data_IF_220496845698
#
_entry.id   IF_220496845698
#
_cell.length_a   1.000
_cell.length_b   1.000
_cell.length_c   1.000
_cell.angle_alpha   90.00
_cell.angle_beta   90.00
_cell.angle_gamma   90.00
#
_symmetry.space_group_name_H-M   'P 1'
#
loop_
_entity.id
_entity.type
_entity.pdbx_description
1 polymer ?
#
# COMPACT_ATOMS: atom_id res chain seq x y z
N UNK A 1 -21.33 -33.22 41.20
CA UNK A 1 -19.91 -32.79 40.15
C UNK A 1 -18.78 -32.32 41.35
N UNK A 2 -17.61 -33.44 40.66
CA UNK A 2 -16.47 -33.11 41.65
C UNK A 2 -15.53 -32.52 41.28
N UNK A 3 -15.76 -32.14 40.19
CA UNK A 3 -14.96 -31.49 38.90
C UNK A 3 -15.59 -30.49 38.12
N UNK A 4 -15.08 -29.19 37.72
CA UNK A 4 -15.34 -28.20 37.18
C UNK A 4 -15.16 -28.97 35.51
N UNK A 5 -16.50 -28.02 34.76
CA UNK A 5 -16.76 -28.40 33.70
C UNK A 5 -15.81 -28.38 32.33
N UNK A 6 -14.88 -27.06 32.34
CA UNK A 6 -13.93 -27.50 31.17
C UNK A 6 -12.75 -27.74 31.80
N UNK A 7 -11.83 -27.57 32.74
CA UNK A 7 -10.71 -27.74 33.00
C UNK A 7 -10.60 -28.63 33.66
N UNK A 8 -11.58 -29.41 34.55
CA UNK A 8 -11.79 -31.16 34.96
C UNK A 8 -10.93 -30.64 36.50
N UNK A 9 -11.23 -29.34 37.38
CA UNK A 9 -10.61 -29.00 38.57
C UNK A 9 -11.37 -29.78 39.47
N UNK A 10 -10.48 -30.01 40.51
CA UNK A 10 -11.18 -31.16 41.33
C UNK A 10 -11.65 -29.56 42.42
N UNK A 11 -13.42 -29.47 43.45
CA UNK A 11 -13.64 -29.22 43.96
C UNK A 11 -13.32 -29.46 45.36
N UNK A 12 -13.39 -28.41 46.48
CA UNK A 12 -13.29 -29.35 47.72
C UNK A 12 -14.50 -29.22 48.19
N UNK A 13 -14.54 -30.74 49.24
CA UNK A 13 -16.13 -31.46 49.40
C UNK A 13 -16.49 -30.80 50.65
N UNK A 14 -17.38 -30.99 50.71
CA UNK A 14 -18.70 -30.08 51.48
C UNK A 14 -18.02 -30.36 53.16
N UNK A 15 -18.19 -29.79 54.27
CA UNK A 15 -17.85 -29.50 55.94
C UNK A 15 -16.31 -29.21 56.38
N UNK A 16 -15.36 -28.21 55.36
CA UNK A 16 -14.41 -27.65 55.86
C UNK A 16 -14.62 -26.74 55.98
N UNK A 17 -15.25 -25.83 57.14
CA UNK A 17 -15.47 -24.92 57.41
C UNK A 17 -16.14 -23.81 56.64
N UNK A 18 -16.97 -24.04 55.57
CA UNK A 18 -17.77 -22.93 54.64
C UNK A 18 -16.30 -22.37 54.44
N UNK A 19 -15.25 -22.76 54.07
CA UNK A 19 -13.98 -22.66 52.81
C UNK A 19 -14.38 -22.71 51.71
N UNK A 20 -14.92 -24.22 51.66
CA UNK A 20 -15.41 -24.32 49.82
C UNK A 20 -16.01 -24.09 49.09
N UNK A 21 -16.68 -22.54 49.92
CA UNK A 21 -18.10 -22.19 49.12
C UNK A 21 -17.19 -21.08 48.23
N UNK A 22 -16.35 -20.38 49.13
CA UNK A 22 -16.10 -19.04 48.12
C UNK A 22 -14.51 -19.90 46.95
N UNK A 23 -13.59 -20.74 47.74
CA UNK A 23 -13.11 -21.47 46.74
C UNK A 23 -13.34 -22.06 45.95
N UNK A 24 -14.72 -22.90 45.83
CA UNK A 24 -15.00 -23.65 44.64
C UNK A 24 -16.11 -22.61 43.66
N UNK A 25 -16.21 -21.31 44.27
CA UNK A 25 -16.36 -20.18 43.36
C UNK A 25 -15.65 -19.54 42.71
N UNK A 26 -14.33 -19.32 42.85
CA UNK A 26 -12.94 -19.00 42.33
C UNK A 26 -12.50 -20.41 41.29
N UNK A 27 -12.69 -21.66 41.77
CA UNK A 27 -12.82 -22.14 40.84
C UNK A 27 -13.21 -22.28 39.31
N UNK A 28 -14.74 -22.12 39.56
CA UNK A 28 -16.02 -21.92 38.41
C UNK A 28 -15.30 -21.09 37.98
N UNK A 29 -15.08 -19.77 38.32
CA UNK A 29 -14.64 -19.03 37.84
C UNK A 29 -13.22 -18.66 36.81
N UNK A 30 -12.46 -19.68 37.45
CA UNK A 30 -10.95 -20.24 36.52
C UNK A 30 -11.48 -20.81 35.49
N UNK A 31 -12.41 -22.03 35.69
CA UNK A 31 -12.43 -22.66 34.33
C UNK A 31 -13.13 -21.78 33.21
N UNK A 32 -14.12 -20.80 33.87
CA UNK A 32 -15.16 -20.15 32.35
C UNK A 32 -13.18 -19.13 31.67
N UNK A 33 -13.05 -18.43 32.26
CA UNK A 33 -11.75 -17.63 31.81
C UNK A 33 -10.38 -17.88 31.66
N UNK A 34 -9.62 -18.91 31.98
CA UNK A 34 -8.20 -19.49 31.61
C UNK A 34 -7.79 -20.18 30.42
N UNK A 35 -8.83 -20.20 29.70
CA UNK A 35 -8.73 -21.06 28.44
C UNK A 35 -10.10 -20.98 27.40
N UNK A 36 -10.54 -19.43 27.96
CA UNK A 36 -11.74 -18.84 27.40
C UNK A 36 -12.00 -19.28 25.73
N UNK A 37 -13.43 -20.13 25.28
CA UNK A 37 -13.54 -20.53 24.50
C UNK A 37 -14.77 -20.05 23.78
N UNK A 38 -14.96 -19.59 23.19
CA UNK A 38 -17.02 -18.87 23.46
C UNK A 38 -17.67 -19.35 22.09
N UNK A 39 -18.73 -19.94 22.32
CA UNK A 39 -19.57 -20.62 20.79
C UNK A 39 -19.95 -19.59 20.05
N UNK A 40 -20.52 -18.57 20.37
CA UNK A 40 -20.45 -17.16 19.69
C UNK A 40 -20.83 -15.56 20.14
N UNK A 41 -20.42 -14.41 19.75
CA UNK A 41 -20.32 -13.53 20.46
C UNK A 41 -21.64 -12.22 19.94
N UNK A 42 -22.42 -12.90 19.10
CA UNK A 42 -23.31 -12.00 18.49
C UNK A 42 -25.00 -12.90 18.66
N UNK A 43 -25.17 -13.80 19.88
CA UNK A 43 -26.31 -13.87 20.17
C UNK A 43 -26.74 -13.17 21.47
N UNK A 44 -28.31 -12.67 21.20
CA UNK A 44 -28.90 -12.20 21.77
C UNK A 44 -29.73 -12.45 22.84
N UNK A 45 -29.87 -13.78 23.10
CA UNK A 45 -30.17 -14.67 24.15
C UNK A 45 -29.69 -16.47 23.28
N UNK A 46 -29.38 -17.12 24.62
CA UNK A 46 -29.02 -18.57 24.04
C UNK A 46 -30.50 -19.26 24.04
N UNK A 47 -30.71 -19.74 22.57
CA UNK A 47 -31.53 -20.79 22.01
C UNK A 47 -31.45 -21.97 22.31
N UNK A 48 -32.47 -22.55 23.44
CA UNK A 48 -32.05 -23.91 23.92
C UNK A 48 -31.48 -24.32 24.98
N UNK A 49 -31.02 -25.37 25.31
CA UNK A 49 -30.53 -25.67 26.71
C UNK A 49 -28.92 -25.79 26.50
N UNK A 50 -28.24 -24.99 27.02
CA UNK A 50 -27.01 -24.95 26.86
C UNK A 50 -26.11 -25.86 28.28
N UNK A 51 -25.23 -26.46 27.56
CA UNK A 51 -24.19 -27.73 27.83
C UNK A 51 -23.63 -26.94 29.34
N UNK A 52 -22.96 -27.35 30.27
CA UNK A 52 -22.28 -27.14 31.65
C UNK A 52 -21.19 -26.96 31.28
N UNK A 53 -20.79 -25.40 31.60
CA UNK A 53 -19.45 -24.87 31.01
C UNK A 53 -19.32 -24.29 29.17
N UNK A 54 -20.51 -24.12 29.10
CA UNK A 54 -20.58 -23.55 27.64
C UNK A 54 -20.60 -21.94 27.85
N UNK A 55 -19.70 -21.06 27.05
CA UNK A 55 -19.53 -19.84 27.26
C UNK A 55 -19.74 -18.98 26.09
N UNK A 56 -20.50 -17.70 26.16
CA UNK A 56 -20.73 -17.01 24.97
C UNK A 56 -19.94 -15.46 25.19
N UNK A 57 -19.88 -14.35 24.39
CA UNK A 57 -19.95 -13.12 24.38
C UNK A 57 -21.46 -13.09 24.19
N UNK A 58 -21.97 -11.86 25.31
CA UNK A 58 -23.56 -11.17 24.87
C UNK A 58 -23.62 -10.63 23.79
N UNK A 59 -24.34 -10.76 22.54
CA UNK A 59 -24.43 -9.77 21.81
C UNK A 59 -24.86 -8.34 21.86
N UNK A 60 -25.50 -7.79 21.34
CA UNK A 60 -26.14 -6.36 20.81
C UNK A 60 -27.43 -6.80 21.51
N UNK A 61 -28.14 -5.63 21.35
CA UNK A 61 -29.71 -6.25 21.48
C UNK A 61 -30.06 -7.32 23.01
N UNK A 62 -29.17 -7.30 23.87
CA UNK A 62 -29.87 -8.67 24.52
C UNK A 62 -30.98 -8.66 25.32
N UNK A 63 -31.44 -9.49 25.12
CA UNK A 63 -32.72 -9.71 25.53
C UNK A 63 -33.13 -10.88 27.01
N UNK A 64 -34.46 -10.97 27.93
CA UNK A 64 -34.12 -12.32 29.08
C UNK A 64 -33.22 -12.09 30.14
N UNK A 65 -32.63 -13.34 30.52
CA UNK A 65 -31.93 -13.38 31.28
C UNK A 65 -29.91 -12.73 31.22
N UNK A 66 -29.74 -11.67 29.56
CA UNK A 66 -28.97 -11.33 29.46
C UNK A 66 -29.03 -9.99 29.01
N UNK A 67 -30.27 -9.65 29.60
CA UNK A 67 -30.36 -7.61 29.36
C UNK A 67 -29.19 -6.66 30.47
N UNK A 68 -28.82 -5.79 29.94
CA UNK A 68 -27.96 -5.49 30.85
C UNK A 68 -26.22 -5.96 30.56
N UNK A 69 -26.44 -6.96 29.72
CA UNK A 69 -24.91 -7.50 30.00
C UNK A 69 -24.19 -7.61 28.65
N UNK A 70 -24.80 -6.69 27.97
CA UNK A 70 -23.66 -6.86 26.40
C UNK A 70 -22.54 -6.84 26.34
N UNK A 71 -21.53 -7.18 26.30
CA UNK A 71 -20.34 -7.59 26.06
C UNK A 71 -19.23 -8.12 26.94
N UNK A 72 -20.54 -8.78 28.08
CA UNK A 72 -19.71 -9.79 29.01
C UNK A 72 -19.59 -11.11 28.77
N UNK A 73 -18.85 -11.94 29.55
CA UNK A 73 -19.03 -13.25 28.87
C UNK A 73 -19.87 -14.09 29.76
N UNK A 74 -20.64 -14.49 29.00
CA UNK A 74 -21.59 -15.43 29.43
C UNK A 74 -21.46 -16.90 30.03
N UNK A 75 -20.62 -17.34 30.98
CA UNK A 75 -20.81 -18.90 31.65
C UNK A 75 -21.90 -19.84 32.03
N UNK A 76 -22.44 -20.97 31.30
CA UNK A 76 -23.30 -21.69 32.22
C UNK A 76 -23.19 -22.49 32.47
N UNK A 77 -23.14 -22.62 34.14
CA UNK A 77 -22.60 -23.13 35.33
C UNK A 77 -23.42 -23.36 36.28
N UNK A 78 -23.50 -24.52 37.06
CA UNK A 78 -24.38 -25.10 37.94
C UNK A 78 -26.07 -24.55 37.79
N UNK A 79 -26.39 -24.86 36.39
CA UNK A 79 -27.54 -24.65 35.85
C UNK A 79 -28.14 -23.48 35.82
N UNK A 80 -27.36 -22.36 35.88
CA UNK A 80 -27.42 -20.68 35.95
C UNK A 80 -26.08 -20.18 34.86
N UNK A 81 -26.64 -18.63 34.89
CA UNK A 81 -25.82 -17.99 33.67
C UNK A 81 -25.02 -16.67 34.58
N UNK A 82 -23.51 -17.28 34.77
CA UNK A 82 -22.69 -16.63 35.39
C UNK A 82 -22.01 -15.33 34.09
N UNK A 83 -22.02 -14.46 34.70
CA UNK A 83 -21.83 -12.80 33.64
C UNK A 83 -20.20 -12.55 34.35
N UNK A 84 -19.20 -12.57 33.46
CA UNK A 84 -18.00 -11.71 33.85
C UNK A 84 -17.34 -10.92 32.90
N UNK A 85 -17.08 -9.51 33.44
CA UNK A 85 -17.19 -8.14 32.66
C UNK A 85 -16.01 -8.74 32.42
N UNK A 86 -15.68 -8.36 30.92
CA UNK A 86 -14.06 -8.49 30.42
C UNK A 86 -13.28 -6.91 30.71
N UNK A 87 -12.05 -7.43 31.13
CA UNK A 87 -11.04 -6.24 30.80
C UNK A 87 -10.19 -6.22 29.76
N UNK A 88 -9.66 -4.72 29.37
CA UNK A 88 -8.45 -4.80 28.65
C UNK A 88 -7.98 -5.92 28.45
N UNK A 89 -7.34 -6.46 26.90
CA UNK A 89 -6.19 -7.26 26.92
C UNK A 89 -6.68 -8.56 26.90
N UNK A 90 -8.48 -9.02 27.93
CA UNK A 90 -8.82 -10.11 27.82
C UNK A 90 -8.71 -11.02 26.01
N UNK A 91 -8.62 -12.43 26.08
CA UNK A 91 -8.45 -12.89 25.17
C UNK A 91 -9.51 -14.09 25.14
N UNK A 92 -10.20 -14.46 23.58
CA UNK A 92 -10.79 -15.80 23.53
C UNK A 92 -10.89 -16.28 22.26
N UNK A 93 -11.04 -17.78 22.14
CA UNK A 93 -11.21 -18.27 20.89
C UNK A 93 -12.83 -18.16 20.82
N UNK A 94 -13.22 -17.20 19.37
CA UNK A 94 -14.59 -17.61 19.02
C UNK A 94 -14.99 -18.77 18.21
N UNK A 95 -15.38 -19.74 18.60
CA UNK A 95 -15.56 -20.83 17.45
C UNK A 95 -16.64 -20.76 16.34
N UNK A 96 -17.42 -19.68 16.05
CA UNK A 96 -18.81 -19.20 14.97
C UNK A 96 -17.72 -18.88 14.38
N UNK A 97 -16.58 -17.97 14.86
CA UNK A 97 -15.97 -17.00 13.98
C UNK A 97 -14.16 -17.91 13.21
N UNK A 98 -13.88 -19.03 14.16
CA UNK A 98 -13.22 -19.45 13.38
C UNK A 98 -11.73 -18.56 14.16
N UNK A 99 -11.74 -17.29 15.16
CA UNK A 99 -10.77 -16.54 15.21
C UNK A 99 -10.52 -16.75 16.58
N UNK A 100 -9.51 -15.95 16.82
CA UNK A 100 -9.34 -15.05 18.22
C UNK A 100 -9.46 -13.83 18.82
N UNK A 101 -10.29 -13.71 19.26
CA UNK A 101 -10.78 -12.27 20.03
C UNK A 101 -9.99 -11.69 20.86
N UNK A 102 -9.65 -10.21 21.06
CA UNK A 102 -8.89 -9.54 22.10
C UNK A 102 -10.07 -8.66 22.81
N UNK A 103 -10.31 -8.05 23.69
CA UNK A 103 -11.15 -7.06 24.38
C UNK A 103 -10.06 -5.86 24.05
N UNK A 104 -10.57 -4.94 23.69
CA UNK A 104 -9.76 -3.54 23.32
C UNK A 104 -10.67 -2.54 23.31
N UNK A 105 -10.27 -1.43 23.65
CA UNK A 105 -11.34 0.04 23.32
C UNK A 105 -12.64 0.07 23.95
N UNK A 106 -13.28 -1.57 24.79
CA UNK A 106 -14.23 -1.40 25.12
C UNK A 106 -15.37 -2.30 24.43
N UNK A 107 -14.68 -3.18 23.38
CA UNK A 107 -15.42 -3.62 22.56
C UNK A 107 -14.00 -5.30 22.04
N UNK A 108 -15.06 -6.52 21.73
CA UNK A 108 -14.26 -7.60 21.34
C UNK A 108 -13.82 -7.24 20.10
N UNK A 109 -12.70 -7.28 19.33
CA UNK A 109 -11.74 -6.90 18.82
C UNK A 109 -11.54 -8.21 17.86
N UNK A 110 -11.93 -8.95 16.08
CA UNK A 110 -11.03 -9.69 15.88
C UNK A 110 -9.71 -9.68 15.83
N UNK A 111 -8.69 -10.36 16.39
CA UNK A 111 -7.14 -10.45 16.12
C UNK A 111 -7.61 -11.30 14.15
N UNK A 112 -7.37 -10.96 13.47
CA UNK A 112 -7.23 -11.14 11.75
C UNK A 112 -5.90 -10.89 10.93
N UNK A 113 -5.06 -11.87 11.30
CA UNK A 113 -3.97 -12.14 10.80
C UNK A 113 -4.20 -11.61 9.15
N UNK A 114 -5.21 -11.70 8.84
CA UNK A 114 -4.98 -11.39 7.25
C UNK A 114 -5.48 -10.21 6.90
N UNK A 115 -6.02 -9.11 7.66
CA UNK A 115 -6.12 -7.82 7.61
C UNK A 115 -5.64 -6.85 8.81
N UNK A 116 -4.49 -6.54 8.51
CA UNK A 116 -3.84 -5.81 8.97
C UNK A 116 -4.64 -4.12 8.79
N UNK A 117 -4.70 -2.98 10.01
CA UNK A 117 -4.81 -2.05 9.03
C UNK A 117 -3.53 -1.41 9.27
N UNK A 118 -2.26 -1.33 10.05
CA UNK A 118 -1.21 -0.66 10.21
C UNK A 118 -0.56 -2.12 10.08
N UNK A 119 1.01 -1.89 8.91
CA UNK A 119 1.92 -3.10 9.27
C UNK A 119 3.29 -2.02 9.06
N UNK A 120 4.07 -2.28 10.07
CA UNK A 120 5.82 -1.30 10.40
C UNK A 120 6.57 -2.81 10.50
N UNK A 121 7.48 -2.50 9.60
CA UNK A 121 8.84 -3.36 9.75
C UNK A 121 10.08 -2.47 10.06
N UNK A 122 10.54 -2.42 11.40
CA UNK A 122 11.26 -2.08 11.61
C UNK A 122 11.33 -0.25 11.54
N UNK A 123 9.99 0.06 11.58
CA UNK A 123 9.41 1.39 11.79
C UNK A 123 7.73 1.42 11.89
N UNK A 124 7.51 2.09 12.57
CA UNK A 124 6.32 3.00 12.93
C UNK A 124 5.61 3.23 11.62
N UNK A 125 4.38 2.02 11.30
CA UNK A 125 3.10 2.63 10.22
C UNK A 125 1.94 3.58 10.55
N UNK A 126 1.39 4.29 9.69
CA UNK A 126 0.40 4.82 10.16
C UNK A 126 -1.10 5.25 9.63
N UNK A 127 -1.59 5.69 9.66
CA UNK A 127 -2.89 5.77 8.30
C UNK A 127 -2.63 6.06 7.29
N UNK A 128 -1.81 7.40 6.69
CA UNK A 128 -1.37 7.30 5.74
C UNK A 128 -0.46 5.79 4.79
N UNK A 129 0.66 6.33 6.21
CA UNK A 129 1.74 4.98 5.47
C UNK A 129 1.61 3.48 5.72
N UNK A 130 0.43 2.89 5.55
CA UNK A 130 -0.10 1.75 6.31
C UNK A 130 0.76 0.47 6.28
N UNK A 131 1.87 0.51 4.91
CA UNK A 131 2.97 -0.03 5.46
C UNK A 131 3.98 0.55 5.42
N UNK A 132 4.69 0.58 6.33
CA UNK A 132 6.42 1.02 6.42
C UNK A 132 7.08 0.20 6.53
N UNK A 133 8.17 0.31 5.95
CA UNK A 133 9.12 -0.70 6.01
C UNK A 133 10.40 0.48 6.36
N UNK A 134 11.44 0.11 7.53
CA UNK A 134 12.63 0.55 7.29
C UNK A 134 13.73 -0.39 7.34
N UNK A 135 14.59 -0.84 6.18
CA UNK A 135 15.08 -1.85 6.38
C UNK A 135 16.00 -1.10 4.79
N UNK A 136 17.45 -1.89 5.22
CA UNK A 136 18.72 -2.12 3.76
C UNK A 136 17.67 -2.67 2.97
N UNK A 137 16.72 -3.29 2.32
CA UNK A 137 16.33 -4.08 1.34
C UNK A 137 14.48 -4.39 1.51
N UNK A 138 14.23 -4.02 0.41
CA UNK A 138 12.68 -4.82 0.37
C UNK A 138 12.77 -5.45 -1.14
N UNK A 139 12.41 -7.20 -1.03
CA UNK A 139 12.40 -8.20 -2.01
C UNK A 139 11.05 -8.38 -2.13
N UNK A 140 10.41 -8.08 -3.55
CA UNK A 140 9.41 -9.03 -3.76
C UNK A 140 9.47 -9.75 -4.87
N UNK A 141 9.37 -10.64 -4.42
CA UNK A 141 9.25 -12.12 -5.50
C UNK A 141 8.78 -13.05 -6.06
N UNK A 142 8.67 -13.62 -7.27
CA UNK A 142 7.39 -14.18 -7.60
C UNK A 142 7.67 -15.48 -7.43
N UNK A 143 6.15 -16.14 -7.09
CA UNK A 143 6.06 -17.47 -6.55
C UNK A 143 6.39 -18.61 -8.14
N UNK A 144 6.26 -18.34 -9.61
CA UNK A 144 6.59 -19.57 -10.25
C UNK A 144 6.67 -18.37 -11.92
N UNK A 145 6.12 -17.07 -11.93
CA UNK A 145 6.20 -16.33 -13.29
C UNK A 145 6.13 -15.10 -12.86
N UNK A 146 5.32 -14.20 -13.71
CA UNK A 146 5.30 -12.83 -13.41
C UNK A 146 4.72 -12.10 -11.89
N UNK A 147 5.87 -11.43 -11.33
CA UNK A 147 5.14 -10.34 -10.10
C UNK A 147 4.81 -9.02 -11.09
N UNK A 148 3.72 -8.42 -10.12
CA UNK A 148 3.40 -7.43 -10.32
C UNK A 148 3.54 -6.22 -9.29
N UNK A 149 3.70 -4.70 -9.30
CA UNK A 149 3.05 -3.79 -8.51
C UNK A 149 2.72 -3.58 -9.20
N UNK A 150 1.05 -3.23 -8.80
CA UNK A 150 0.37 -2.22 -9.14
C UNK A 150 -0.40 -1.00 -8.33
N UNK A 151 0.03 0.14 -8.62
CA UNK A 151 -0.81 1.88 -7.93
C UNK A 151 -1.72 1.80 -8.61
N UNK A 152 -3.04 2.29 -8.30
CA UNK A 152 -3.79 2.64 -8.82
C UNK A 152 -4.32 3.81 -8.31
N UNK A 153 -4.78 5.07 -8.99
CA UNK A 153 -5.40 6.23 -8.45
C UNK A 153 -7.44 5.91 -8.90
N UNK A 154 -7.98 7.03 -8.06
CA UNK A 154 -9.43 6.94 -8.25
C UNK A 154 -10.14 7.82 -9.42
N UNK A 155 -9.40 8.85 -9.58
CA UNK A 155 -9.48 9.67 -11.05
C UNK A 155 -8.57 9.96 -11.35
N UNK A 156 -8.98 10.75 -12.60
CA UNK A 156 -8.09 11.01 -13.72
C UNK A 156 -6.74 12.27 -13.24
N UNK A 157 -7.13 12.92 -12.01
CA UNK A 157 -6.48 14.26 -11.75
C UNK A 157 -5.75 13.41 -10.63
N UNK A 158 -6.09 12.42 -9.61
CA UNK A 158 -5.02 12.02 -8.88
C UNK A 158 -3.91 11.72 -9.08
N UNK A 159 -2.43 11.11 -8.03
CA UNK A 159 -1.39 9.94 -8.47
C UNK A 159 -1.43 9.04 -7.89
N UNK A 160 -0.88 8.42 -9.09
CA UNK A 160 -0.32 6.99 -8.76
C UNK A 160 0.96 6.70 -9.00
N UNK A 161 2.20 6.68 -8.01
CA UNK A 161 3.59 6.85 -8.83
C UNK A 161 4.40 5.90 -7.37
N UNK A 162 5.76 6.01 -7.91
CA UNK A 162 6.75 5.87 -6.67
C UNK A 162 7.98 7.01 -6.52
N UNK A 163 7.92 7.65 -5.41
CA UNK A 163 8.47 8.75 -5.30
C UNK A 163 10.01 8.08 -4.73
N UNK A 164 11.12 8.90 -4.92
CA UNK A 164 12.23 8.61 -4.66
C UNK A 164 12.93 9.92 -3.42
N UNK A 165 13.51 9.69 -2.89
CA UNK A 165 13.65 10.41 -1.28
C UNK A 165 14.92 10.52 -0.76
N UNK A 166 15.82 11.98 -0.73
CA UNK A 166 16.61 11.70 0.20
C UNK A 166 16.54 12.36 1.78
N UNK A 167 16.49 11.88 2.36
CA UNK A 167 16.37 12.39 4.18
C UNK A 167 14.86 13.02 4.08
N UNK A 168 13.80 11.96 3.54
CA UNK A 168 12.59 12.33 3.59
C UNK A 168 11.83 13.29 2.91
N UNK A 169 13.02 14.16 1.68
CA UNK A 169 12.59 15.16 1.15
C UNK A 169 12.47 14.71 -0.60
N UNK A 170 11.78 14.96 -1.01
CA UNK A 170 11.31 14.00 -2.72
C UNK A 170 12.50 14.32 -3.79
N UNK A 171 12.94 13.96 -4.43
CA UNK A 171 13.76 13.69 -5.58
C UNK A 171 13.44 14.09 -7.25
N UNK A 172 12.68 12.07 -6.82
CA UNK A 172 12.35 12.34 -8.10
C UNK A 172 10.89 11.42 -8.12
N UNK A 173 10.43 11.55 -9.16
CA UNK A 173 8.90 10.58 -9.21
C UNK A 173 8.61 10.49 -10.17
N UNK A 174 8.19 8.68 -10.50
CA UNK A 174 7.77 8.29 -11.76
C UNK A 174 6.09 7.78 -11.50
N UNK A 175 5.23 8.10 -12.41
CA UNK A 175 3.91 7.45 -12.14
C UNK A 175 3.18 8.28 -13.17
N UNK A 176 1.51 8.35 -13.01
CA UNK A 176 0.36 9.15 -13.14
C UNK A 176 0.05 9.81 -12.13
N UNK A 177 0.87 11.12 -12.58
CA UNK A 177 0.86 12.43 -11.52
C UNK A 177 0.20 13.13 -11.97
N UNK A 178 -1.45 13.47 -11.45
CA UNK A 178 -2.56 14.40 -12.30
C UNK A 178 -2.89 14.71 -13.05
N UNK A 179 -2.59 13.05 -13.94
CA UNK A 179 -3.44 12.78 -15.30
C UNK A 179 -2.60 11.40 -15.89
N UNK A 180 -3.96 11.11 -16.88
CA UNK A 180 -3.21 9.61 -17.33
C UNK A 180 -2.55 9.40 -17.89
N UNK A 181 -1.40 10.14 -18.20
CA UNK A 181 -0.03 10.01 -19.04
C UNK A 181 1.30 9.54 -17.78
N UNK A 182 1.87 8.58 -18.34
CA UNK A 182 3.13 8.30 -17.69
C UNK A 182 4.11 9.90 -17.48
N UNK A 183 4.89 9.64 -16.42
CA UNK A 183 5.07 11.38 -16.48
C UNK A 183 6.85 10.85 -15.31
N UNK A 184 7.74 11.83 -15.72
CA UNK A 184 8.82 11.56 -14.71
C UNK A 184 8.97 12.98 -14.49
N UNK A 185 9.24 13.52 -13.34
CA UNK A 185 9.65 14.42 -12.23
C UNK A 185 10.57 14.27 -11.67
N UNK A 186 11.27 15.63 -11.54
CA UNK A 186 12.35 15.68 -10.72
C UNK A 186 12.25 17.02 -9.93
N UNK A 187 12.99 16.79 -8.63
CA UNK A 187 12.98 18.25 -7.36
C UNK A 187 13.68 18.08 -7.31
N UNK A 188 14.06 19.59 -6.57
CA UNK A 188 15.60 19.98 -5.59
C UNK A 188 15.37 20.36 -4.46
N UNK A 189 14.38 20.45 -4.12
CA UNK A 189 14.01 20.66 -2.68
C UNK A 189 12.45 19.75 -2.38
N UNK A 190 12.09 18.68 -2.87
CA UNK A 190 11.12 18.54 -2.68
C UNK A 190 9.81 18.51 -2.48
N UNK A 191 9.54 20.24 -2.95
CA UNK A 191 8.39 21.08 -3.04
C UNK A 191 8.12 21.46 -4.48
N UNK A 192 9.00 22.26 -5.05
CA UNK A 192 8.87 22.04 -6.66
C UNK A 192 9.30 21.45 -7.79
N UNK A 193 8.26 20.61 -8.43
CA UNK A 193 8.60 20.03 -9.16
C UNK A 193 8.89 20.09 -10.94
N UNK A 194 10.14 19.64 -11.43
CA UNK A 194 9.88 19.75 -12.55
C UNK A 194 9.47 18.40 -13.35
N UNK A 195 9.09 18.75 -14.78
CA UNK A 195 8.16 17.71 -15.68
C UNK A 195 9.60 17.50 -16.38
N UNK A 196 10.26 15.98 -16.88
CA UNK A 196 11.11 16.13 -17.24
C UNK A 196 10.81 15.27 -18.34
N UNK A 197 9.89 14.07 -18.79
CA UNK A 197 9.48 13.31 -19.40
C UNK A 197 7.72 13.31 -19.13
N UNK A 198 7.00 13.12 -20.17
CA UNK A 198 5.49 12.70 -20.54
C UNK A 198 5.49 11.91 -21.47
N UNK A 199 4.93 11.01 -21.39
CA UNK A 199 4.12 10.28 -22.77
C UNK A 199 2.98 9.98 -22.60
N UNK A 200 2.33 10.87 -23.96
CA UNK A 200 1.08 10.70 -24.28
C UNK A 200 0.26 9.01 -24.14
N UNK A 201 -0.73 9.24 -23.38
CA UNK A 201 -1.52 7.69 -23.06
C UNK A 201 -2.17 7.39 -24.26
N UNK A 202 -2.93 8.28 -25.22
CA UNK A 202 -3.44 7.69 -26.61
C UNK A 202 -2.36 7.07 -27.52
N UNK A 203 -1.62 8.65 -27.50
CA UNK A 203 -0.39 7.99 -29.03
C UNK A 203 0.88 7.24 -28.76
N UNK A 204 1.59 6.94 -27.22
CA UNK A 204 2.68 6.39 -26.85
C UNK A 204 4.09 7.84 -27.14
N UNK A 205 4.12 9.14 -27.75
CA UNK A 205 4.33 9.93 -27.72
C UNK A 205 5.36 10.45 -26.44
N UNK A 206 6.60 10.27 -26.44
CA UNK A 206 7.33 10.96 -25.41
C UNK A 206 7.38 12.34 -25.45
N UNK A 207 7.40 13.50 -24.86
CA UNK A 207 7.80 14.76 -24.88
C UNK A 207 8.57 14.89 -23.59
N UNK A 208 9.35 16.16 -23.76
CA UNK A 208 10.38 16.43 -22.97
C UNK A 208 10.57 18.05 -22.64
N UNK A 209 9.30 18.48 -21.67
CA UNK A 209 8.90 20.02 -21.89
C UNK A 209 10.63 20.20 -21.82
N UNK A 210 11.42 20.68 -20.75
CA UNK A 210 12.38 20.83 -20.04
C UNK A 210 13.55 20.65 -21.46
N UNK A 211 13.65 20.10 -22.23
CA UNK A 211 15.00 19.56 -22.99
C UNK A 211 14.75 20.76 -24.38
N UNK A 212 15.58 21.28 -24.15
CA UNK A 212 15.89 21.91 -25.78
C UNK A 212 16.98 21.05 -26.59
N UNK A 213 15.88 19.89 -27.60
CA UNK A 213 16.36 18.96 -27.92
C UNK A 213 16.91 19.54 -29.54
N UNK A 214 17.34 20.89 -30.00
CA UNK A 214 17.91 21.55 -30.82
C UNK A 214 19.64 22.33 -30.09
N UNK A 215 20.57 21.16 -29.60
CA UNK A 215 21.92 21.68 -29.85
C UNK A 215 22.01 20.85 -30.87
N UNK A 216 23.56 21.64 -31.84
CA UNK A 216 24.08 21.12 -32.74
C UNK A 216 23.32 20.88 -34.46
N UNK A 217 21.86 21.68 -34.40
CA UNK A 217 21.41 21.20 -35.64
C UNK A 217 20.66 22.37 -36.34
N UNK A 218 21.53 23.04 -37.81
CA UNK A 218 20.81 23.85 -38.39
C UNK A 218 19.88 23.37 -39.31
N UNK A 219 18.57 23.75 -38.68
CA UNK A 219 17.28 23.20 -39.88
C UNK A 219 17.36 24.16 -40.83
N UNK A 220 17.66 24.00 -42.10
CA UNK A 220 17.07 24.64 -43.54
C UNK A 220 15.97 24.46 -43.85
N UNK A 221 14.84 24.95 -43.61
CA UNK A 221 13.71 25.26 -44.52
C UNK A 221 13.49 25.33 -45.63
N UNK A 222 14.07 26.32 -46.31
CA UNK A 222 14.31 26.10 -47.41
C UNK A 222 14.49 25.11 -48.69
N UNK A 223 13.03 24.59 -49.43
CA UNK A 223 12.53 23.86 -49.90
C UNK A 223 13.07 23.74 -51.72
N UNK A 224 14.41 24.00 -51.64
CA UNK A 224 15.78 23.54 -52.61
C UNK A 224 16.93 24.33 -52.75
N UNK A 225 17.18 23.78 -51.55
CA UNK A 225 18.95 24.38 -51.19
C UNK A 225 19.86 23.40 -51.09
N UNK A 226 20.08 22.68 -52.37
CA UNK A 226 21.31 21.43 -52.64
C UNK A 226 22.58 21.67 -51.79
N UNK A 227 22.64 21.77 -50.28
CA UNK A 227 23.72 21.90 -49.57
C UNK A 227 24.68 20.77 -49.33
N UNK A 228 25.76 20.56 -50.27
CA UNK A 228 26.84 19.56 -50.40
C UNK A 228 27.82 20.30 -49.22
N UNK A 229 27.22 20.46 -47.96
CA UNK A 229 28.59 20.81 -46.84
C UNK A 229 28.98 19.47 -46.34
N UNK A 230 30.31 19.34 -46.36
CA UNK A 230 30.88 18.68 -45.85
C UNK A 230 31.28 18.76 -44.61
N UNK A 231 31.15 17.94 -43.75
CA UNK A 231 31.54 17.52 -42.55
C UNK A 231 32.29 18.92 -41.48
N UNK A 232 31.81 20.36 -42.03
CA UNK A 232 32.31 20.95 -40.79
C UNK A 232 31.85 22.59 -40.54
N UNK A 233 30.81 22.43 -41.34
CA UNK A 233 29.88 23.69 -40.96
C UNK A 233 29.45 24.33 -39.92
N UNK A 234 30.07 25.18 -38.94
CA UNK A 234 29.91 25.53 -37.41
C UNK A 234 28.49 27.25 -37.44
N UNK A 235 28.35 27.75 -38.68
CA UNK A 235 28.19 29.25 -38.56
C UNK A 235 26.86 29.07 -40.03
N UNK A 236 26.07 30.10 -39.67
CA UNK A 236 25.40 31.04 -40.67
C UNK A 236 26.26 31.78 -41.49
N UNK A 237 27.60 32.30 -41.54
CA UNK A 237 28.05 32.59 -42.53
C UNK A 237 28.80 31.78 -43.18
N UNK A 238 27.87 31.79 -44.67
CA UNK A 238 28.66 31.32 -46.11
C UNK A 238 30.40 31.67 -46.15
N UNK A 239 31.30 30.49 -45.68
CA UNK A 239 32.38 30.53 -45.90
C UNK A 239 32.97 30.79 -47.49
N UNK A 240 33.46 30.96 -48.38
CA UNK A 240 33.87 30.81 -49.65
C UNK A 240 33.82 29.31 -49.85
N UNK A 241 33.05 28.81 -51.01
CA UNK A 241 32.93 27.76 -51.81
C UNK A 241 34.25 27.29 -51.95
N UNK A 242 34.25 25.38 -51.55
CA UNK A 242 35.29 24.64 -50.80
C UNK A 242 34.70 23.17 -51.99
N UNK A 243 35.67 22.84 -53.35
CA UNK A 243 35.30 21.86 -53.83
C UNK A 243 35.49 20.38 -53.28
N UNK A 244 34.66 19.54 -52.70
CA UNK A 244 34.74 18.63 -52.04
C UNK A 244 35.70 17.39 -52.81
N UNK A 245 36.68 16.84 -52.05
CA UNK A 245 37.89 16.10 -52.12
C UNK A 245 37.26 14.84 -52.50
N UNK A 246 36.35 13.91 -52.44
CA UNK A 246 35.63 13.27 -52.79
C UNK A 246 35.41 12.91 -54.67
N UNK A 247 35.18 14.36 -55.00
CA UNK A 247 34.69 14.45 -56.50
C UNK A 247 36.22 14.52 -57.29
N UNK A 248 35.78 14.01 -58.36
CA UNK A 248 37.11 14.47 -59.01
C UNK A 248 36.62 15.24 -60.73
N UNK A 249 37.41 15.98 -60.94
CA UNK A 249 36.78 16.57 -62.42
C UNK A 249 37.00 15.53 -63.79
N UNK A 250 36.06 15.97 -64.46
CA UNK A 250 36.13 14.35 -65.23
C UNK A 250 36.33 15.59 -66.84
N UNK A 251 37.66 14.78 -67.58
CA UNK A 251 38.25 15.29 -68.78
C UNK A 251 38.28 16.96 -68.87
N UNK A 252 39.23 16.74 -68.12
CA UNK A 252 40.21 18.56 -68.01
C UNK A 252 39.07 19.78 -67.68
N UNK A 253 37.83 19.08 -67.30
CA UNK A 253 37.62 20.56 -66.62
C UNK A 253 37.99 21.03 -65.67
N UNK A 254 37.39 22.51 -65.28
CA UNK A 254 38.19 23.09 -64.34
C UNK A 254 36.87 24.00 -63.27
N UNK A 255 36.75 23.45 -61.79
CA UNK A 255 35.72 23.92 -60.96
C UNK A 255 36.22 25.42 -60.80
N UNK A 256 34.83 26.36 -61.49
CA UNK A 256 35.01 27.81 -60.80
C UNK A 256 34.08 27.93 -59.79
N UNK A 257 34.78 28.40 -58.57
CA UNK A 257 34.01 29.34 -57.51
C UNK A 257 33.26 30.26 -58.04
N UNK A 258 32.21 30.56 -58.69
CA UNK A 258 31.41 31.99 -59.12
C UNK A 258 30.82 32.33 -57.64
N UNK A 259 30.97 33.81 -57.85
CA UNK A 259 30.13 34.91 -56.50
C UNK A 259 28.84 34.54 -56.72
N UNK A 260 28.23 34.21 -55.75
CA UNK A 260 26.65 34.63 -55.62
C UNK A 260 25.74 34.97 -56.52
N UNK A 261 25.01 34.57 -57.00
CA UNK A 261 23.50 34.88 -58.24
C UNK A 261 23.70 36.20 -58.04
N UNK A 262 23.67 36.79 -59.92
CA UNK A 262 22.69 37.71 -59.71
C UNK A 262 21.23 37.55 -59.63
N UNK A 263 20.35 38.49 -59.13
CA UNK A 263 19.46 38.24 -59.46
C UNK A 263 18.92 39.59 -60.09
N UNK A 264 19.11 39.08 -61.31
CA UNK A 264 18.35 39.60 -62.35
C UNK A 264 16.76 40.04 -62.27
N UNK A 265 16.28 41.71 -61.46
CA UNK A 265 15.31 42.20 -61.34
C UNK A 265 14.99 43.12 -62.32
N UNK A 266 14.28 43.09 -63.68
CA UNK A 266 13.62 43.73 -64.11
C UNK A 266 13.05 44.89 -63.85
#
# INVERSE_FOLDING_TARGET
MDDTANLLLPFIMPSQAQKHVTHNAALTMLDALVMLSVVSRTETVRAGAPAEGECHIVGADATAGWSGKVGQVAGFQDGGWNFYPPREGWRTWCAAENCLLVFSGGAWNPLDPQRLAELGINAEADTTNRLTVASDATLLTHETGSHRLVVNKATPTDTASIVFQDNFSGRAEIGLAGNDGLSVKVSVDGENWTEALTIDNATGKPTFPTANLLQDFAINLYQDSGRFAGGGAKDIVIGSFAFPNYLTAYGGTTVSALAKFITDSS
#
